data_IF_381772007749
#
_entry.id   IF_381772007749
#
_cell.length_a   1.000
_cell.length_b   1.000
_cell.length_c   1.000
_cell.angle_alpha   90.00
_cell.angle_beta   90.00
_cell.angle_gamma   90.00
#
_symmetry.space_group_name_H-M   'P 1'
#
loop_
_entity.id
_entity.type
_entity.pdbx_description
1 polymer ?
#
# COMPACT_ATOMS: atom_id res chain seq x y z
N UNK A 1 -4.36 -16.81 -6.40
CA UNK A 1 -4.47 -16.00 -5.33
C UNK A 1 -2.54 -15.76 -4.71
N UNK A 2 -2.46 -14.23 -4.93
CA UNK A 2 -1.20 -13.55 -4.90
C UNK A 2 -1.19 -13.09 -3.39
N UNK A 3 0.11 -13.23 -2.54
CA UNK A 3 -0.09 -12.45 -1.29
C UNK A 3 1.59 -11.70 -1.33
N UNK A 4 1.09 -10.32 -0.44
CA UNK A 4 1.81 -9.47 -1.11
C UNK A 4 2.10 -8.99 0.75
N UNK A 5 3.37 -8.51 1.24
CA UNK A 5 3.35 -7.85 2.09
C UNK A 5 4.95 -7.05 2.11
N UNK A 6 3.44 -6.13 2.76
CA UNK A 6 4.28 -4.23 2.84
C UNK A 6 4.74 -4.03 4.16
N UNK A 7 6.34 -3.62 3.90
CA UNK A 7 6.43 -3.26 5.15
C UNK A 7 6.93 -1.65 5.14
N UNK A 8 5.98 -0.86 5.30
CA UNK A 8 6.20 0.71 5.70
C UNK A 8 6.89 0.89 6.33
N UNK A 9 6.31 0.39 7.88
CA UNK A 9 7.44 0.51 8.95
C UNK A 9 9.06 1.25 8.71
N UNK A 10 9.64 0.39 7.60
CA UNK A 10 10.85 0.80 7.40
C UNK A 10 11.10 2.13 6.61
N UNK A 11 10.17 2.65 6.30
CA UNK A 11 10.28 4.31 5.24
C UNK A 11 9.27 5.50 5.85
N UNK A 12 9.91 6.49 6.31
CA UNK A 12 9.47 7.42 6.60
C UNK A 12 8.94 8.89 5.38
N UNK A 13 9.78 8.20 4.43
CA UNK A 13 9.15 9.54 3.29
C UNK A 13 8.14 9.26 2.45
N UNK A 14 7.41 9.55 1.17
CA UNK A 14 6.53 9.62 0.75
C UNK A 14 7.14 8.95 -0.65
N UNK A 15 8.17 9.97 -1.06
CA UNK A 15 8.81 8.83 -2.09
C UNK A 15 9.41 7.38 -1.64
N UNK A 16 9.99 7.53 -0.80
CA UNK A 16 10.59 5.93 -0.25
C UNK A 16 9.71 4.72 -0.40
N UNK A 17 8.08 5.45 0.13
CA UNK A 17 7.18 4.67 0.60
C UNK A 17 7.01 4.15 -1.40
N UNK A 18 6.20 5.00 -1.98
CA UNK A 18 5.81 5.06 -3.55
C UNK A 18 7.11 3.96 -4.42
N UNK A 19 8.35 4.16 -4.43
CA UNK A 19 9.44 3.62 -5.43
C UNK A 19 8.79 2.09 -4.45
N UNK A 20 9.04 1.93 -2.98
CA UNK A 20 8.96 0.51 -2.45
C UNK A 20 7.63 -0.29 -3.01
N UNK A 21 6.52 0.35 -2.98
CA UNK A 21 5.06 -0.01 -3.24
C UNK A 21 5.32 -0.15 -5.10
N UNK A 22 6.01 0.66 -5.83
CA UNK A 22 6.04 0.26 -7.16
C UNK A 22 7.15 -1.14 -7.44
N UNK A 23 7.92 -1.11 -6.68
CA UNK A 23 9.22 -2.35 -6.49
C UNK A 23 7.84 -3.32 -6.46
N UNK A 24 7.27 -3.47 -5.02
CA UNK A 24 6.57 -4.70 -4.81
C UNK A 24 5.84 -5.23 -5.30
N UNK A 25 4.63 -4.22 -5.50
CA UNK A 25 3.56 -4.49 -6.67
C UNK A 25 3.92 -4.65 -7.92
N UNK A 26 4.96 -4.33 -8.34
CA UNK A 26 5.05 -4.10 -9.78
C UNK A 26 4.31 -3.56 -10.69
N UNK A 27 4.13 -2.01 -10.20
CA UNK A 27 3.37 -1.27 -10.93
C UNK A 27 4.18 -0.55 -12.04
N UNK A 28 2.96 -0.71 -13.01
CA UNK A 28 3.93 0.43 -14.33
C UNK A 28 4.93 1.55 -14.51
N UNK A 29 5.73 1.94 -14.99
CA UNK A 29 6.38 3.27 -15.39
C UNK A 29 5.90 4.19 -15.17
N UNK A 30 4.48 4.26 -15.73
CA UNK A 30 4.18 5.49 -15.35
C UNK A 30 3.13 5.53 -14.20
N UNK A 31 4.04 4.88 -13.18
CA UNK A 31 3.60 5.26 -11.74
C UNK A 31 3.63 6.67 -11.23
N UNK A 32 2.89 7.21 -11.07
CA UNK A 32 3.05 8.98 -10.55
C UNK A 32 3.35 9.39 -9.46
N UNK A 33 3.81 8.60 -8.47
CA UNK A 33 4.36 8.56 -7.12
C UNK A 33 3.55 9.18 -6.25
N UNK A 34 2.26 9.18 -6.78
CA UNK A 34 1.12 9.87 -5.99
C UNK A 34 0.19 8.96 -5.39
N UNK A 35 -0.95 9.54 -4.29
CA UNK A 35 -1.66 8.91 -3.89
C UNK A 35 -3.32 8.32 -4.80
N UNK A 36 -3.35 9.55 -5.84
CA UNK A 36 -4.33 8.53 -7.19
C UNK A 36 -3.64 7.73 -7.65
N UNK A 37 -2.53 7.97 -8.20
CA UNK A 37 -1.59 7.18 -8.55
C UNK A 37 -1.62 5.49 -8.20
N UNK A 38 -1.72 5.73 -6.93
CA UNK A 38 -1.64 4.25 -6.05
C UNK A 38 -3.20 3.86 -5.92
N UNK A 39 -4.09 4.61 -6.21
CA UNK A 39 -5.31 4.07 -6.19
C UNK A 39 -5.83 3.52 -7.61
N UNK A 40 -5.37 4.45 -8.42
CA UNK A 40 -5.50 3.85 -9.81
C UNK A 40 -4.64 2.16 -10.05
N UNK A 41 -4.02 2.31 -9.73
CA UNK A 41 -2.99 1.15 -9.70
C UNK A 41 -3.08 -0.21 -8.77
N UNK A 42 -4.56 0.12 -7.78
CA UNK A 42 -5.02 -0.94 -6.92
C UNK A 42 -6.45 -1.19 -7.24
N UNK A 43 -7.25 -0.62 -7.87
CA UNK A 43 -8.21 -0.42 -8.81
C UNK A 43 -8.69 -1.59 -9.60
N UNK A 44 -7.30 -1.37 -10.90
CA UNK A 44 -7.02 -2.14 -11.65
C UNK A 44 -6.53 -3.23 -11.61
N UNK A 45 -5.94 -3.78 -10.09
CA UNK A 45 -5.64 -5.42 -10.12
C UNK A 45 -6.85 -6.11 -10.24
N UNK A 46 -6.78 -6.88 -11.49
CA UNK A 46 -8.01 -7.66 -11.89
C UNK A 46 -8.02 -9.47 -11.47
N UNK A 47 -6.58 -9.79 -10.20
CA UNK A 47 -6.46 -11.17 -9.83
C UNK A 47 -6.48 -11.19 -8.30
N UNK A 48 -7.02 -11.78 -7.85
CA UNK A 48 -7.09 -11.94 -6.22
C UNK A 48 -6.08 -11.77 -5.20
N UNK A 49 -5.57 -10.13 -4.74
CA UNK A 49 -4.78 -10.81 -4.20
C UNK A 49 -4.87 -9.88 -2.87
N UNK A 50 -3.94 -10.69 -1.82
CA UNK A 50 -4.58 -10.64 -0.84
C UNK A 50 -2.53 -9.30 0.17
N UNK A 51 -2.82 -8.54 0.77
CA UNK A 51 -1.79 -7.69 1.17
C UNK A 51 -1.41 -7.32 2.11
N UNK A 52 -0.73 -7.70 2.98
CA UNK A 52 -0.27 -7.64 4.84
C UNK A 52 0.69 -6.20 4.78
N UNK A 53 0.05 -5.37 4.98
CA UNK A 53 0.41 -3.88 5.57
C UNK A 53 1.20 -3.78 6.95
N UNK A 54 2.69 -3.73 7.10
CA UNK A 54 3.25 -2.91 8.14
C UNK A 54 3.35 -1.70 8.09
N UNK A 55 2.42 -0.89 9.03
CA UNK A 55 2.74 0.30 9.15
C UNK A 55 3.05 0.92 10.69
N UNK A 56 3.53 1.75 10.86
CA UNK A 56 3.33 2.57 11.79
C UNK A 56 2.15 3.90 12.54
N UNK A 57 1.86 3.84 13.30
CA UNK A 57 0.79 4.54 13.24
C UNK A 57 1.05 6.35 13.72
N UNK A 58 2.53 6.43 14.28
CA UNK A 58 2.73 7.61 14.24
C UNK A 58 3.32 8.58 13.44
N UNK A 59 3.36 7.77 11.90
CA UNK A 59 3.65 8.22 10.61
C UNK A 59 2.78 8.50 9.84
N UNK A 60 2.25 10.19 9.83
CA UNK A 60 1.02 10.33 8.83
C UNK A 60 1.10 10.34 7.36
N UNK A 61 1.80 10.27 6.89
CA UNK A 61 1.98 9.79 5.28
C UNK A 61 1.69 7.90 5.47
N UNK A 62 1.65 7.62 6.00
CA UNK A 62 1.38 5.75 5.71
C UNK A 62 0.14 5.96 6.35
N UNK A 63 -0.86 6.79 7.30
CA UNK A 63 -2.17 6.70 7.47
C UNK A 63 -2.37 7.13 6.38
N UNK A 64 -2.11 7.80 5.38
CA UNK A 64 -3.00 8.59 4.02
C UNK A 64 -2.96 6.95 2.96
N UNK A 65 -1.80 6.97 2.91
CA UNK A 65 -1.31 5.39 2.12
C UNK A 65 -2.39 4.79 2.37
N UNK A 66 -2.88 3.77 3.55
CA UNK A 66 -3.94 2.81 4.31
C UNK A 66 -5.03 3.70 3.57
N UNK A 67 -4.93 4.53 3.79
CA UNK A 67 -6.52 5.42 3.63
C UNK A 67 -6.69 4.77 2.25
N UNK A 68 -5.80 4.97 1.12
CA UNK A 68 -6.25 4.69 0.15
C UNK A 68 -6.16 3.32 -0.45
N UNK A 69 -5.32 2.63 0.21
CA UNK A 69 -5.60 1.13 0.35
C UNK A 69 -6.86 0.75 0.82
N UNK A 70 -7.54 1.17 1.43
CA UNK A 70 -9.03 1.34 1.99
C UNK A 70 -10.18 0.96 1.34
N UNK A 71 -9.76 2.75 0.70
CA UNK A 71 -11.04 3.15 -0.87
C UNK A 71 -10.86 2.49 -1.97
N UNK A 72 -9.44 1.43 -1.97
CA UNK A 72 -9.39 0.69 -2.84
C UNK A 72 -10.42 -0.61 -3.19
N UNK A 73 -9.52 -1.03 -1.96
CA UNK A 73 -10.27 -2.20 -1.32
C UNK A 73 -11.72 -2.40 -1.43
N UNK A 74 -12.88 -1.04 -1.00
CA UNK A 74 -13.66 -0.97 -1.18
C UNK A 74 -14.83 -1.19 -2.43
N UNK A 75 -13.80 -0.58 -3.41
CA UNK A 75 -14.42 -0.60 -4.80
C UNK A 75 -13.76 -1.61 -5.77
N UNK A 76 -12.69 -2.57 -5.15
CA UNK A 76 -12.20 -4.01 -5.83
C UNK A 76 -11.97 -4.75 -4.97
N UNK A 77 -13.19 -5.65 -5.60
CA UNK A 77 -13.52 -7.14 -4.83
C UNK A 77 -12.12 -8.16 -4.89
N UNK A 78 -11.20 -7.89 -6.09
CA UNK A 78 -10.06 -8.83 -6.02
C UNK A 78 -9.16 -8.60 -4.89
N UNK A 79 -9.21 -7.56 -4.02
CA UNK A 79 -8.19 -6.78 -3.42
C UNK A 79 -8.51 -7.04 -1.83
N UNK A 80 -7.68 -7.95 -1.08
CA UNK A 80 -7.59 -7.96 -0.16
C UNK A 80 -6.78 -6.75 0.90
N UNK A 81 -6.64 -6.37 1.97
CA UNK A 81 -5.69 -5.62 2.99
C UNK A 81 -5.86 -6.49 4.47
N UNK A 82 -4.63 -6.76 4.77
CA UNK A 82 -4.77 -6.80 6.47
C UNK A 82 -3.77 -5.18 6.89
N UNK A 83 -4.44 -4.95 7.99
CA UNK A 83 -3.32 -3.63 8.66
C UNK A 83 -2.75 -4.22 9.77
N UNK A 84 -1.89 -4.10 9.79
CA UNK A 84 -0.66 -4.60 10.89
C UNK A 84 0.24 -3.37 11.68
N UNK A 85 -0.15 -3.08 12.75
CA UNK A 85 -0.37 -2.06 13.36
C UNK A 85 1.31 -2.44 14.13
N UNK A 86 3.00 -1.97 13.82
CA UNK A 86 3.98 -1.93 14.33
C UNK A 86 3.89 -1.10 15.62
N UNK A 87 4.00 -1.51 16.71
CA UNK A 87 4.56 -1.15 18.43
C UNK A 87 5.97 -0.90 18.03
N UNK A 88 6.54 0.23 17.54
CA UNK A 88 8.38 0.14 18.18
C UNK A 88 8.14 -0.06 19.92
N UNK A 89 8.60 -1.22 20.48
CA UNK A 89 8.62 -1.17 21.77
C UNK A 89 9.75 0.19 21.74
N UNK A 90 9.26 0.91 22.44
CA UNK A 90 10.66 1.65 23.41
C UNK A 90 11.66 1.09 24.35
#
# INVERSE_FOLDING_TARGET
MNNITLKLNKFSEKKEIHNYLKKKMKFPDYYGENLDALFDCLTDISSDTAIDIKYDAENDIQKSVLEVFSDAVAVNTHLAIIKTKINKKK
#
